data_IF_031704287877
#
_entry.id   IF_031704287877
#
_cell.length_a   1.000
_cell.length_b   1.000
_cell.length_c   1.000
_cell.angle_alpha   90.00
_cell.angle_beta   90.00
_cell.angle_gamma   90.00
#
_symmetry.space_group_name_H-M   'P 1'
#
loop_
_entity.id
_entity.type
_entity.pdbx_description
1 polymer ?
#
# COMPACT_ATOMS: atom_id res chain seq x y z
N UNK A 1 6.87 20.36 -1.45
CA UNK A 1 5.27 20.24 -1.87
C UNK A 1 4.85 20.84 -3.32
N UNK A 2 5.25 22.08 -3.33
CA UNK A 2 5.40 22.70 -4.63
C UNK A 2 5.36 21.67 -6.33
N UNK A 3 6.23 20.66 -6.02
CA UNK A 3 6.67 19.76 -7.57
C UNK A 3 5.43 18.89 -7.38
N UNK A 4 4.88 18.09 -6.34
CA UNK A 4 3.51 17.69 -6.20
C UNK A 4 2.66 18.35 -7.16
N UNK A 5 1.96 19.15 -6.61
CA UNK A 5 1.55 20.24 -7.01
C UNK A 5 1.51 20.40 -9.03
N UNK A 6 3.30 20.84 -9.16
CA UNK A 6 3.07 21.36 -10.15
C UNK A 6 2.93 19.58 -11.35
N UNK A 7 3.49 18.66 -10.96
CA UNK A 7 3.27 17.21 -11.46
C UNK A 7 1.57 16.69 -11.55
N UNK A 8 0.73 16.97 -11.18
CA UNK A 8 -0.16 16.85 -10.95
C UNK A 8 -1.21 17.98 -11.83
N UNK A 9 -0.98 19.29 -11.83
CA UNK A 9 -1.38 20.38 -12.93
C UNK A 9 -0.76 19.32 -14.25
N UNK A 10 0.29 18.97 -14.68
CA UNK A 10 0.46 18.40 -15.74
C UNK A 10 0.11 17.33 -16.17
N UNK A 11 -0.65 16.22 -15.01
CA UNK A 11 -1.20 15.23 -15.54
C UNK A 11 -2.66 16.04 -15.98
N UNK A 12 -3.59 16.49 -15.31
CA UNK A 12 -4.22 17.53 -15.67
C UNK A 12 -4.84 18.01 -16.72
N UNK A 13 -3.87 18.59 -17.14
CA UNK A 13 -3.76 19.54 -18.59
C UNK A 13 -3.70 18.18 -19.53
N UNK A 14 -2.65 17.57 -19.65
CA UNK A 14 -2.53 16.38 -20.52
C UNK A 14 -3.86 15.60 -20.50
N UNK A 15 -4.42 15.48 -19.92
CA UNK A 15 -6.05 14.94 -19.59
C UNK A 15 -7.13 15.23 -19.75
N UNK A 16 -6.84 16.80 -20.20
CA UNK A 16 -7.78 17.69 -20.84
C UNK A 16 -8.78 18.02 -19.35
N UNK A 17 -8.49 17.69 -17.61
CA UNK A 17 -9.37 18.29 -17.10
C UNK A 17 -8.97 19.01 -15.74
N UNK A 18 -10.04 20.66 -16.10
CA UNK A 18 -9.92 21.68 -15.81
C UNK A 18 -9.41 21.90 -13.63
N UNK A 19 -9.87 20.67 -13.15
CA UNK A 19 -10.24 20.93 -11.99
C UNK A 19 -10.18 19.07 -11.32
N UNK A 20 -9.40 18.66 -9.96
CA UNK A 20 -9.89 17.21 -9.40
C UNK A 20 -10.08 18.01 -7.92
N UNK A 21 -11.24 17.07 -7.50
CA UNK A 21 -11.75 17.09 -6.18
C UNK A 21 -10.85 15.46 -5.69
N UNK A 22 -9.71 16.01 -4.65
CA UNK A 22 -9.04 14.78 -4.14
C UNK A 22 -9.48 14.61 -2.63
N UNK A 23 -10.34 13.27 -2.34
CA UNK A 23 -10.94 13.21 -1.17
C UNK A 23 -10.52 11.89 -0.27
N UNK A 24 -9.61 11.01 -0.95
CA UNK A 24 -9.34 10.01 -0.98
C UNK A 24 -8.26 10.31 0.30
N UNK A 25 -7.82 9.93 1.47
CA UNK A 25 -7.22 10.20 2.30
C UNK A 25 -5.64 10.18 2.26
N UNK A 26 -5.39 8.96 1.58
CA UNK A 26 -3.98 9.05 0.86
C UNK A 26 -3.70 10.01 0.15
N UNK A 27 -4.36 10.23 -1.16
CA UNK A 27 -4.19 10.78 -2.06
C UNK A 27 -4.23 12.78 -1.30
N UNK A 28 -4.92 12.81 -0.24
CA UNK A 28 -5.47 14.37 0.31
C UNK A 28 -4.05 14.32 0.84
N UNK A 29 -3.24 13.58 2.09
CA UNK A 29 -2.07 13.57 2.55
C UNK A 29 -1.09 13.71 1.24
N UNK A 30 -0.78 12.98 0.53
CA UNK A 30 0.35 13.05 -0.74
C UNK A 30 0.46 14.81 -1.10
N UNK A 31 -0.80 14.98 -1.59
CA UNK A 31 -0.91 16.23 -1.91
C UNK A 31 -0.68 17.82 -1.38
N UNK A 32 -1.14 17.72 0.02
CA UNK A 32 -1.70 18.58 0.88
C UNK A 32 -0.42 18.38 2.07
N UNK A 33 -0.25 17.22 2.15
CA UNK A 33 0.80 17.30 3.71
C UNK A 33 -0.45 17.03 5.24
N UNK A 34 -1.26 17.38 4.43
CA UNK A 34 -2.54 16.96 5.41
C UNK A 34 -3.19 15.53 6.17
N UNK A 35 -2.89 15.45 7.39
CA UNK A 35 -3.10 14.20 7.98
C UNK A 35 -4.27 13.84 9.08
N UNK A 36 -5.44 15.35 9.00
CA UNK A 36 -6.68 15.14 9.25
C UNK A 36 -7.65 14.41 8.58
N UNK A 37 -8.65 13.85 9.65
CA UNK A 37 -9.54 12.36 8.97
C UNK A 37 -10.58 12.42 7.97
N UNK A 38 -10.75 14.38 8.19
CA UNK A 38 -11.95 14.74 7.31
C UNK A 38 -11.56 16.16 6.74
N UNK A 39 -11.61 16.38 5.25
CA UNK A 39 -11.71 17.19 4.21
C UNK A 39 -11.63 16.51 2.85
N UNK A 40 -11.20 17.52 2.06
CA UNK A 40 -11.23 17.05 1.13
C UNK A 40 -10.19 18.41 -0.05
N UNK A 41 -9.73 18.10 -1.34
CA UNK A 41 -8.89 19.54 -1.84
C UNK A 41 -9.14 19.56 -3.40
N UNK A 42 -9.22 20.69 -3.95
CA UNK A 42 -9.53 21.15 -5.52
C UNK A 42 -8.31 21.48 -5.56
N UNK A 43 -8.16 20.84 -6.65
CA UNK A 43 -6.91 21.29 -7.20
C UNK A 43 -6.99 21.94 -8.75
N UNK A 44 -6.91 22.78 -9.41
CA UNK A 44 -6.82 23.49 -10.42
C UNK A 44 -5.37 24.16 -10.74
N UNK A 45 -5.67 24.39 -12.53
CA UNK A 45 -4.19 25.09 -12.89
C UNK A 45 -3.71 25.93 -11.86
N UNK A 46 -4.28 26.82 -11.41
CA UNK A 46 -3.88 28.18 -10.62
C UNK A 46 -4.25 28.07 -9.00
N UNK A 47 -5.49 27.15 -8.88
CA UNK A 47 -6.13 27.26 -7.46
C UNK A 47 -5.27 25.74 -7.02
N UNK A 48 -5.71 25.79 -5.59
CA UNK A 48 -5.45 24.91 -4.03
C UNK A 48 -6.11 25.04 -3.15
N UNK A 49 -7.10 24.10 -3.60
CA UNK A 49 -8.10 24.50 -1.71
C UNK A 49 -8.22 23.45 -1.59
N UNK A 50 -8.15 23.51 0.31
CA UNK A 50 -8.59 22.37 0.86
C UNK A 50 -10.08 23.00 1.74
N UNK A 51 -10.75 22.19 1.76
CA UNK A 51 -11.97 21.77 2.52
C UNK A 51 -11.97 21.00 3.99
N UNK A 52 -12.43 21.24 5.02
CA UNK A 52 -12.25 20.65 6.19
C UNK A 52 -13.13 21.30 7.11
N UNK A 53 -13.54 21.05 8.28
CA UNK A 53 -14.48 21.53 9.11
C UNK A 53 -13.88 22.34 10.50
N UNK A 54 -14.16 22.98 11.28
CA UNK A 54 -13.62 24.05 12.39
C UNK A 54 -12.72 22.50 13.26
N UNK A 55 -12.52 21.34 13.70
CA UNK A 55 -11.67 20.72 14.32
C UNK A 55 -10.34 20.81 13.66
N UNK A 56 -10.17 21.15 12.62
CA UNK A 56 -8.60 20.91 11.80
C UNK A 56 -8.18 22.32 11.09
N UNK A 57 -8.83 23.29 11.26
CA UNK A 57 -8.12 25.13 11.04
C UNK A 57 -6.88 25.06 11.17
N UNK A 58 -7.09 24.84 12.55
CA UNK A 58 -5.19 24.86 13.27
C UNK A 58 -4.43 24.37 11.92
N UNK A 59 -4.48 23.01 12.39
CA UNK A 59 -3.62 21.56 11.74
C UNK A 59 -3.36 22.32 10.02
N UNK A 60 -4.63 22.68 8.97
CA UNK A 60 -4.31 22.92 8.21
C UNK A 60 -3.54 24.26 8.13
N UNK A 61 -3.63 24.88 8.82
CA UNK A 61 -2.27 25.99 8.58
C UNK A 61 -0.62 25.62 8.94
N UNK A 62 -0.93 24.80 9.33
CA UNK A 62 0.78 24.23 9.82
C UNK A 62 0.67 22.97 8.91
N UNK A 63 -0.28 22.12 8.27
CA UNK A 63 0.42 20.96 7.70
C UNK A 63 0.30 21.32 6.19
N UNK A 64 -0.42 22.14 5.86
CA UNK A 64 -1.51 22.73 4.49
C UNK A 64 -1.19 24.04 3.93
N UNK A 65 0.01 24.71 4.41
CA UNK A 65 0.10 26.05 3.68
C UNK A 65 0.09 26.75 2.68
N UNK A 66 0.47 25.62 1.47
CA UNK A 66 0.18 26.08 0.44
C UNK A 66 -1.58 26.25 -0.01
N UNK A 67 -2.21 25.46 0.35
CA UNK A 67 -3.75 25.70 0.29
C UNK A 67 -4.67 26.34 1.22
N UNK A 68 -5.57 27.48 0.02
CA UNK A 68 -6.54 28.20 0.67
C UNK A 68 -7.67 27.57 1.51
N UNK A 69 -7.77 27.72 2.59
CA UNK A 69 -8.79 26.59 3.39
C UNK A 69 -9.85 27.15 3.10
N UNK A 70 -11.21 26.61 2.73
CA UNK A 70 -12.62 26.64 2.91
C UNK A 70 -12.92 25.73 4.22
N UNK A 71 -13.83 26.84 5.09
CA UNK A 71 -14.40 25.90 6.56
C UNK A 71 -16.28 25.29 5.76
N UNK A 72 -16.11 24.02 6.24
CA UNK A 72 -17.26 23.13 5.96
C UNK A 72 -17.81 23.36 7.60
N UNK A 73 -19.45 23.98 7.52
CA UNK A 73 -20.05 24.00 8.14
C UNK A 73 -21.34 23.28 8.53
N UNK A 74 -21.60 22.25 9.12
CA UNK A 74 -22.95 21.49 8.97
C UNK A 74 -23.88 21.87 9.99
N UNK A 75 -25.14 22.32 9.42
CA UNK A 75 -25.65 21.85 7.89
C UNK A 75 -25.69 23.53 7.17
N UNK A 76 -25.15 24.10 7.34
CA UNK A 76 -24.83 25.87 6.63
C UNK A 76 -24.46 25.92 5.60
N UNK A 77 -22.99 24.90 5.98
CA UNK A 77 -22.03 25.05 4.07
C UNK A 77 -21.50 23.92 4.15
N UNK A 78 -22.38 23.03 3.80
CA UNK A 78 -21.47 21.33 3.28
C UNK A 78 -20.28 21.07 2.56
N UNK A 79 -19.75 20.38 1.77
CA UNK A 79 -18.62 20.01 1.05
C UNK A 79 -19.12 20.53 0.06
N UNK A 80 -20.33 20.31 -0.74
CA UNK A 80 -21.06 20.33 -1.71
C UNK A 80 -21.18 21.90 -2.32
N UNK A 81 -22.33 22.51 -1.48
CA UNK A 81 -22.43 23.95 -1.64
C UNK A 81 -20.54 24.56 -1.44
N UNK A 82 -20.05 24.92 -1.13
CA UNK A 82 -18.57 25.03 -0.91
C UNK A 82 -17.76 24.62 -2.15
N UNK A 83 -17.84 23.59 -2.80
CA UNK A 83 -17.49 23.18 -4.25
C UNK A 83 -18.36 23.79 -5.07
N UNK A 84 -19.57 24.03 -5.40
CA UNK A 84 -20.38 24.95 -5.95
C UNK A 84 -19.80 26.53 -5.71
N UNK A 85 -19.82 26.81 -5.02
CA UNK A 85 -19.14 28.25 -4.84
C UNK A 85 -17.48 28.39 -5.81
N UNK A 86 -16.78 27.28 -5.28
CA UNK A 86 -15.31 27.14 -5.44
C UNK A 86 -15.25 27.53 -7.07
N UNK A 87 -16.40 26.47 -8.05
CA UNK A 87 -16.59 26.13 -9.19
C UNK A 87 -16.61 27.36 -9.77
N UNK A 88 -18.11 28.16 -9.09
CA UNK A 88 -18.58 29.31 -9.71
C UNK A 88 -17.10 30.36 -9.78
N UNK A 89 -16.43 30.29 -9.22
CA UNK A 89 -15.42 31.72 -8.31
C UNK A 89 -14.35 31.32 -9.63
N UNK A 90 -13.76 29.94 -9.90
CA UNK A 90 -12.66 29.37 -10.79
C UNK A 90 -13.46 28.95 -11.90
N UNK A 91 -14.49 29.69 -12.35
CA UNK A 91 -15.45 29.22 -13.84
C UNK A 91 -14.89 27.79 -14.42
N UNK A 92 -14.97 27.21 -13.22
CA UNK A 92 -15.27 25.65 -13.94
C UNK A 92 -16.70 25.19 -14.07
N UNK A 93 -17.04 24.15 -15.26
CA UNK A 93 -18.02 23.09 -15.89
C UNK A 93 -17.41 22.25 -15.67
N UNK A 94 -16.52 21.61 -15.50
CA UNK A 94 -16.41 20.16 -15.49
C UNK A 94 -15.33 20.05 -13.75
N UNK A 95 -15.31 19.07 -13.03
CA UNK A 95 -15.01 18.48 -11.56
C UNK A 95 -14.62 17.04 -11.98
N UNK A 96 -13.41 17.02 -12.21
CA UNK A 96 -12.78 15.66 -11.76
C UNK A 96 -13.16 14.66 -10.53
N UNK A 97 -13.64 13.77 -10.27
CA UNK A 97 -13.67 13.02 -8.73
C UNK A 97 -13.13 11.67 -8.85
N UNK A 98 -12.56 11.44 -7.59
CA UNK A 98 -11.52 10.16 -7.57
C UNK A 98 -12.55 9.00 -7.97
N UNK A 99 -12.83 8.43 -8.68
CA UNK A 99 -14.11 7.28 -8.38
C UNK A 99 -13.95 5.95 -7.95
N UNK A 100 -12.84 5.62 -7.97
CA UNK A 100 -12.22 4.54 -6.64
C UNK A 100 -12.93 4.40 -5.23
N UNK A 101 -12.14 5.62 -4.91
CA UNK A 101 -12.87 6.11 -3.45
C UNK A 101 -14.62 6.81 -3.44
N UNK A 102 -14.75 7.47 -3.90
CA UNK A 102 -15.74 8.51 -4.36
C UNK A 102 -17.11 6.88 -4.03
N UNK A 103 -17.99 7.11 -2.80
CA UNK A 103 -19.04 6.02 -3.07
C UNK A 103 -20.40 6.37 -3.75
N UNK A 104 -20.97 4.89 -4.14
CA UNK A 104 -22.23 5.86 -5.22
C UNK A 104 -23.02 6.49 -4.24
N UNK A 105 -23.19 6.54 -2.71
CA UNK A 105 -24.39 6.90 -2.44
C UNK A 105 -23.55 9.09 -1.92
N UNK A 106 -22.01 8.87 -2.27
CA UNK A 106 -21.75 9.99 -2.18
C UNK A 106 -21.71 10.87 -3.11
N UNK A 107 -21.36 10.17 -4.29
CA UNK A 107 -21.47 10.64 -5.78
C UNK A 107 -23.09 11.24 -5.91
N UNK A 108 -23.76 10.57 -5.63
CA UNK A 108 -25.40 10.91 -5.72
C UNK A 108 -25.73 12.16 -4.98
N UNK A 109 -25.03 11.92 -3.79
CA UNK A 109 -25.80 13.54 -3.09
C UNK A 109 -24.70 14.59 -3.39
N UNK A 110 -23.53 14.26 -3.85
CA UNK A 110 -22.79 16.11 -4.93
C UNK A 110 -23.86 16.27 -6.07
N UNK A 111 -24.40 15.08 -7.27
CA UNK A 111 -24.68 15.14 -8.13
C UNK A 111 -26.09 16.01 -7.60
N UNK A 112 -27.02 15.28 -6.60
CA UNK A 112 -28.21 15.97 -6.75
C UNK A 112 -28.40 17.44 -6.12
N UNK A 113 -27.28 18.04 -5.46
CA UNK A 113 -26.95 19.25 -5.05
C UNK A 113 -26.37 20.03 -6.06
N UNK A 114 -25.61 19.54 -7.01
CA UNK A 114 -25.22 20.00 -8.13
C UNK A 114 -26.56 20.07 -8.80
N UNK A 115 -26.73 19.39 -9.25
CA UNK A 115 -28.21 19.52 -10.19
C UNK A 115 -28.57 21.01 -11.17
N UNK A 116 -28.60 21.59 -10.30
CA UNK A 116 -28.82 23.16 -11.15
C UNK A 116 -27.97 24.30 -11.06
N UNK A 117 -26.83 23.24 -10.68
CA UNK A 117 -25.44 24.24 -11.25
C UNK A 117 -25.04 23.99 -12.31
N UNK A 118 -24.14 24.80 -12.70
CA UNK A 118 -23.49 24.70 -14.20
C UNK A 118 -22.12 23.54 -14.14
N UNK A 119 -21.52 22.83 -13.14
CA UNK A 119 -20.68 21.93 -12.72
C UNK A 119 -21.20 20.78 -13.57
N UNK A 120 -20.52 19.79 -14.19
CA UNK A 120 -20.43 18.62 -14.20
C UNK A 120 -19.36 17.62 -13.29
N UNK A 121 -19.71 17.14 -12.47
CA UNK A 121 -18.73 15.73 -11.88
C UNK A 121 -17.95 14.77 -12.99
N UNK A 122 -16.97 14.82 -13.30
CA UNK A 122 -16.44 13.62 -14.03
C UNK A 122 -15.77 12.68 -13.16
N UNK A 123 -16.29 11.25 -12.97
CA UNK A 123 -15.71 10.31 -12.35
C UNK A 123 -14.56 9.80 -13.20
N UNK A 124 -13.29 10.07 -12.54
CA UNK A 124 -11.51 9.90 -12.90
C UNK A 124 -10.90 8.37 -12.29
N UNK A 125 -9.72 7.78 -12.38
CA UNK A 125 -9.17 7.07 -11.55
C UNK A 125 -7.44 7.31 -12.17
N UNK A 126 -6.96 6.62 -11.09
CA UNK A 126 -5.55 6.22 -10.90
C UNK A 126 -5.23 7.99 -11.64
N UNK A 127 -5.19 9.42 -11.14
CA UNK A 127 -4.64 10.59 -11.35
C UNK A 127 -3.69 10.34 -10.21
N UNK A 128 -3.99 10.69 -9.13
CA UNK A 128 -3.19 11.24 -8.12
C UNK A 128 -2.22 9.27 -7.61
N UNK A 129 -2.86 8.57 -7.75
CA UNK A 129 -2.17 6.89 -7.49
C UNK A 129 -1.10 7.11 -7.93
N UNK A 130 -0.97 7.20 -9.78
CA UNK A 130 0.28 7.28 -10.58
C UNK A 130 1.08 7.86 -9.94
N UNK A 131 0.93 9.41 -9.69
CA UNK A 131 2.16 9.89 -9.21
C UNK A 131 2.50 9.57 -7.86
N UNK A 132 1.96 8.78 -6.99
CA UNK A 132 2.31 8.12 -5.78
C UNK A 132 3.20 6.75 -6.09
N UNK A 133 2.94 6.10 -6.83
CA UNK A 133 3.97 5.02 -7.68
C UNK A 133 5.42 5.12 -7.70
N UNK A 134 5.58 6.72 -8.06
CA UNK A 134 7.45 7.11 -7.97
C UNK A 134 7.73 8.02 -6.86
N UNK A 135 8.15 7.19 -5.96
CA UNK A 135 8.30 7.86 -4.48
C UNK A 135 9.52 8.22 -4.42
N UNK A 136 9.51 9.54 -4.06
CA UNK A 136 10.42 10.68 -4.05
C UNK A 136 11.10 10.63 -2.71
N UNK A 137 12.73 11.35 -2.53
CA UNK A 137 13.63 11.25 -1.77
C UNK A 137 13.22 10.94 -0.27
N UNK A 138 12.02 12.22 0.41
CA UNK A 138 11.60 12.34 1.59
C UNK A 138 10.73 11.14 1.58
N UNK A 139 9.95 10.57 0.81
CA UNK A 139 9.12 9.42 1.03
C UNK A 139 9.69 8.31 1.13
N UNK A 140 10.91 7.91 0.35
CA UNK A 140 11.77 6.73 0.43
C UNK A 140 12.96 6.80 2.14
N UNK A 141 12.65 8.31 2.24
CA UNK A 141 13.68 8.06 3.94
C UNK A 141 12.59 7.80 4.83
N UNK A 142 11.02 8.12 4.88
CA UNK A 142 10.42 7.63 5.64
C UNK A 142 9.67 6.44 6.01
N UNK A 143 9.77 5.56 4.08
CA UNK A 143 9.57 4.01 4.30
C UNK A 143 10.41 3.89 5.01
N UNK A 144 11.99 3.54 4.76
CA UNK A 144 13.46 3.33 5.09
C UNK A 144 12.91 3.35 6.67
N UNK A 145 12.40 4.07 7.45
CA UNK A 145 12.05 4.07 8.77
C UNK A 145 11.44 3.33 9.16
N UNK A 146 10.46 3.37 8.70
CA UNK A 146 9.01 2.28 8.92
C UNK A 146 9.67 0.64 8.57
N UNK A 147 10.16 0.31 7.74
CA UNK A 147 10.83 -0.86 7.11
C UNK A 147 12.03 -1.33 8.25
N UNK A 148 13.31 -0.36 8.73
CA UNK A 148 14.03 -0.41 9.81
C UNK A 148 13.21 -0.83 11.28
N UNK A 149 12.55 -0.34 11.30
CA UNK A 149 11.48 -0.71 12.81
C UNK A 149 10.45 -1.91 12.69
N UNK A 150 9.94 -2.26 11.52
CA UNK A 150 9.64 -3.58 10.99
C UNK A 150 10.65 -4.64 11.56
N UNK A 151 11.84 -4.72 10.94
CA UNK A 151 13.24 -5.50 10.52
C UNK A 151 13.73 -5.59 11.85
N UNK A 152 14.16 -4.72 13.02
CA UNK A 152 13.87 -4.88 14.34
C UNK A 152 13.13 -5.01 15.38
N UNK A 153 11.94 -5.37 15.16
CA UNK A 153 10.72 -5.65 15.69
C UNK A 153 10.51 -7.26 15.56
N UNK A 154 10.90 -7.90 14.34
CA UNK A 154 10.67 -9.18 13.93
C UNK A 154 11.91 -9.98 14.52
N UNK A 155 13.22 -8.98 14.86
CA UNK A 155 14.67 -10.02 14.97
C UNK A 155 14.58 -9.44 16.16
N UNK A 156 14.13 -8.89 17.08
CA UNK A 156 13.79 -8.91 18.35
C UNK A 156 12.97 -9.79 19.08
N UNK A 157 12.22 -10.04 18.43
CA UNK A 157 10.92 -11.20 18.87
C UNK A 157 11.16 -12.82 18.68
N UNK A 158 11.65 -13.18 17.35
CA UNK A 158 11.57 -14.05 16.89
C UNK A 158 12.13 -15.24 18.05
N UNK A 159 13.36 -14.89 18.53
CA UNK A 159 13.87 -15.59 19.63
C UNK A 159 13.60 -15.84 20.97
N UNK A 160 12.16 -15.41 21.06
CA UNK A 160 11.22 -15.13 22.46
C UNK A 160 10.94 -16.27 21.74
N UNK A 161 10.41 -16.69 21.26
CA UNK A 161 8.74 -17.53 20.71
C UNK A 161 9.14 -18.73 20.96
N UNK A 162 8.13 -18.99 21.45
CA UNK A 162 7.89 -20.54 22.44
C UNK A 162 6.97 -21.53 21.57
N UNK A 163 6.65 -23.21 21.67
CA UNK A 163 6.17 -23.77 21.21
C UNK A 163 4.81 -23.84 22.19
N UNK A 164 4.50 -23.08 23.43
CA UNK A 164 3.33 -23.38 23.67
C UNK A 164 2.72 -22.20 24.14
N UNK A 165 3.74 -20.81 23.37
CA UNK A 165 2.93 -19.48 22.79
C UNK A 165 1.76 -19.89 21.94
N UNK A 166 0.90 -19.22 22.04
CA UNK A 166 -0.22 -18.75 20.71
C UNK A 166 0.24 -17.75 20.07
N UNK A 167 -0.51 -18.07 18.62
CA UNK A 167 -0.46 -17.21 17.70
C UNK A 167 -0.90 -15.42 18.29
N UNK A 168 -1.59 -15.31 19.03
CA UNK A 168 -1.68 -14.11 19.25
C UNK A 168 -0.84 -13.42 20.30
N UNK A 169 -0.60 -14.70 21.16
CA UNK A 169 0.15 -13.91 22.07
C UNK A 169 1.62 -13.51 21.00
N UNK A 170 2.38 -14.53 20.46
CA UNK A 170 3.38 -14.06 19.17
C UNK A 170 2.73 -12.54 18.50
N UNK A 171 1.79 -12.55 18.29
CA UNK A 171 1.40 -10.97 17.14
C UNK A 171 1.12 -10.05 18.05
N UNK A 172 0.78 -10.08 19.58
CA UNK A 172 1.10 -8.76 20.31
C UNK A 172 2.02 -8.73 20.54
N UNK A 173 3.15 -10.06 20.84
CA UNK A 173 4.88 -9.44 20.91
C UNK A 173 5.58 -8.43 19.77
N UNK A 174 4.80 -8.77 19.01
CA UNK A 174 5.24 -7.97 17.38
C UNK A 174 5.00 -6.27 17.66
N UNK A 175 3.64 -6.78 17.80
CA UNK A 175 2.69 -5.18 17.78
C UNK A 175 3.69 -4.41 18.75
N UNK A 176 3.85 -4.50 19.61
CA UNK A 176 4.31 -4.13 20.80
C UNK A 176 5.75 -3.80 20.69
N UNK A 177 6.82 -4.57 20.33
CA UNK A 177 7.92 -3.80 19.74
C UNK A 177 8.20 -3.09 18.27
N UNK A 178 7.04 -3.30 17.80
CA UNK A 178 7.22 -1.83 16.40
C UNK A 178 6.76 -0.83 16.85
N UNK A 179 6.23 -0.59 18.20
CA UNK A 179 5.16 0.74 19.15
C UNK A 179 7.15 1.06 20.02
N UNK A 180 7.07 -0.07 20.77
CA UNK A 180 8.56 0.26 20.98
C UNK A 180 9.49 1.09 20.41
N UNK A 181 9.77 0.41 18.76
CA UNK A 181 10.41 0.46 17.96
C UNK A 181 10.50 2.62 17.51
N UNK A 182 9.35 2.98 17.52
CA UNK A 182 9.04 4.07 17.30
C UNK A 182 7.85 4.03 16.06
N UNK A 183 7.27 2.98 15.55
CA UNK A 183 6.30 3.25 14.53
C UNK A 183 5.03 3.59 15.32
N UNK A 184 4.24 4.55 14.79
CA UNK A 184 2.98 4.96 15.02
C UNK A 184 1.78 4.26 15.40
N UNK A 185 1.84 3.07 14.68
CA UNK A 185 0.73 1.69 14.52
C UNK A 185 1.48 0.55 13.77
N UNK A 186 0.94 -0.25 13.78
CA UNK A 186 0.86 -1.40 12.81
C UNK A 186 0.63 -1.15 11.61
N UNK A 187 0.73 -1.55 10.25
CA UNK A 187 0.84 -1.30 9.11
C UNK A 187 -0.77 -1.80 8.97
N UNK A 188 -1.16 -2.79 9.15
CA UNK A 188 -1.96 -4.07 8.84
C UNK A 188 -2.21 -4.94 9.59
N UNK A 189 -3.79 -5.64 10.54
CA UNK A 189 -3.30 -6.39 10.95
C UNK A 189 -2.93 -7.60 11.08
N UNK A 190 -1.66 -7.84 11.66
CA UNK A 190 -0.72 -8.79 12.15
C UNK A 190 -1.49 -10.31 11.49
N UNK A 191 -0.73 -11.04 10.86
CA UNK A 191 -0.72 -12.57 10.59
C UNK A 191 0.59 -13.19 11.37
N UNK A 192 -0.25 -13.71 12.50
CA UNK A 192 0.85 -15.08 12.67
C UNK A 192 0.02 -16.58 12.28
N UNK A 193 0.27 -17.18 11.55
CA UNK A 193 -0.25 -18.52 11.52
C UNK A 193 0.74 -20.07 11.51
N UNK A 194 0.44 -20.84 12.64
CA UNK A 194 1.15 -22.06 12.61
C UNK A 194 0.05 -22.94 12.15
N UNK A 195 1.00 -23.86 11.72
CA UNK A 195 1.10 -25.07 10.35
C UNK A 195 -0.38 -25.29 9.78
N UNK A 196 -1.20 -26.06 10.05
CA UNK A 196 -2.26 -26.11 8.58
C UNK A 196 -3.17 -24.45 8.49
N UNK A 197 -2.78 -23.83 9.65
CA UNK A 197 -3.33 -22.17 9.68
C UNK A 197 -2.57 -21.20 8.61
N UNK A 198 -1.11 -21.82 8.75
CA UNK A 198 -0.24 -20.88 7.87
C UNK A 198 -0.85 -21.59 6.00
N UNK A 199 -1.79 -22.30 5.65
CA UNK A 199 -2.14 -22.55 4.35
C UNK A 199 -3.22 -21.41 4.24
N UNK A 200 -3.82 -20.33 5.02
CA UNK A 200 -4.42 -19.51 4.60
C UNK A 200 -3.40 -17.95 4.38
N UNK A 201 -3.64 -17.48 3.29
CA UNK A 201 -2.33 -16.19 2.67
C UNK A 201 -2.44 -15.35 3.82
N UNK A 202 -4.30 -15.13 4.29
CA UNK A 202 -5.01 -13.79 5.71
C UNK A 202 -5.69 -14.40 6.21
N UNK A 203 -5.09 -15.55 7.57
CA UNK A 203 -5.32 -15.57 8.27
C UNK A 203 -4.94 -14.78 9.53
N UNK A 204 -5.90 -15.27 10.25
CA UNK A 204 -6.21 -14.29 11.60
C UNK A 204 -5.06 -15.13 12.84
N UNK A 205 -4.63 -14.55 13.63
CA UNK A 205 -3.91 -15.04 14.61
C UNK A 205 -5.12 -15.58 15.70
N UNK A 206 -4.86 -16.92 16.22
CA UNK A 206 -5.87 -17.64 16.96
C UNK A 206 -5.50 -17.90 17.87
N UNK A 207 -5.88 -18.70 19.14
CA UNK A 207 -5.35 -19.20 20.09
C UNK A 207 -4.62 -20.77 19.97
N UNK A 208 -4.89 -21.34 19.10
CA UNK A 208 -3.70 -22.44 18.34
C UNK A 208 -2.49 -21.58 18.84
N UNK A 209 -1.67 -23.30 19.26
CA UNK A 209 0.17 -23.01 19.46
C UNK A 209 0.93 -22.97 18.70
N UNK A 210 1.88 -22.07 18.85
CA UNK A 210 3.08 -22.05 17.63
C UNK A 210 4.00 -23.31 17.42
N UNK A 211 3.58 -24.19 18.27
CA UNK A 211 3.75 -25.43 17.86
C UNK A 211 5.42 -25.58 17.47
N UNK A 212 6.05 -27.07 17.27
CA UNK A 212 7.47 -27.45 17.10
C UNK A 212 7.14 -28.24 15.62
N UNK A 213 8.17 -27.63 14.89
CA UNK A 213 8.77 -28.49 13.34
C UNK A 213 7.63 -28.30 12.34
N UNK A 214 7.01 -27.46 12.69
CA UNK A 214 5.34 -26.62 11.45
C UNK A 214 6.00 -25.37 11.19
N UNK A 215 5.64 -25.11 9.86
CA UNK A 215 5.91 -23.51 9.57
C UNK A 215 5.03 -22.50 10.43
N UNK A 216 5.65 -21.41 10.49
CA UNK A 216 4.96 -20.59 10.89
C UNK A 216 4.85 -19.05 10.45
N UNK A 217 3.89 -18.44 9.37
CA UNK A 217 4.10 -17.53 8.79
C UNK A 217 3.60 -16.40 10.25
N UNK A 218 5.20 -15.37 9.58
CA UNK A 218 4.74 -14.24 10.36
C UNK A 218 4.87 -12.75 9.22
N UNK A 219 3.67 -12.18 9.42
CA UNK A 219 3.41 -11.29 8.30
C UNK A 219 3.02 -10.13 9.12
N UNK A 220 3.74 -8.80 8.93
CA UNK A 220 3.89 -7.66 9.78
C UNK A 220 4.36 -6.94 9.06
N UNK A 221 3.78 -5.43 9.46
CA UNK A 221 4.49 -4.06 8.93
C UNK A 221 4.41 -3.19 10.51
N UNK A 222 5.14 -1.89 10.52
CA UNK A 222 5.11 -0.89 11.01
C UNK A 222 4.64 0.19 9.89
N UNK A 223 3.61 1.28 10.72
CA UNK A 223 3.46 2.50 9.65
C UNK A 223 4.10 3.74 11.17
N UNK A 224 4.40 4.53 9.77
CA UNK A 224 5.12 5.61 10.40
C UNK A 224 4.81 6.77 9.17
N UNK A 225 4.40 7.94 10.14
CA UNK A 225 4.32 9.26 9.37
C UNK A 225 3.62 8.87 7.90
N UNK A 226 2.08 8.19 8.12
CA UNK A 226 1.36 7.44 7.42
C UNK A 226 1.91 6.45 5.86
N UNK A 227 3.25 5.98 6.33
CA UNK A 227 3.94 5.25 5.16
C UNK A 227 4.07 3.97 5.87
N UNK A 228 3.56 2.94 5.09
CA UNK A 228 3.18 1.51 5.25
C UNK A 228 4.98 0.66 4.99
N UNK A 229 5.44 -0.18 5.75
CA UNK A 229 6.20 -1.02 6.09
C UNK A 229 5.26 -2.48 5.40
N UNK A 230 6.06 -3.22 5.30
CA UNK A 230 5.70 -5.09 4.88
C UNK A 230 6.71 -6.04 4.79
N UNK A 231 6.32 -7.12 5.55
CA UNK A 231 7.34 -8.09 5.81
C UNK A 231 6.47 -9.09 5.95
N UNK A 232 7.35 -10.29 5.23
CA UNK A 232 6.48 -11.79 5.64
C UNK A 232 8.05 -12.38 5.79
N UNK A 233 8.00 -13.40 6.91
CA UNK A 233 8.82 -14.41 6.94
C UNK A 233 8.12 -15.34 7.79
N UNK A 234 8.92 -17.29 7.18
CA UNK A 234 8.80 -18.02 7.41
C UNK A 234 9.42 -18.65 8.23
N UNK A 235 9.28 -19.08 9.76
CA UNK A 235 10.06 -19.69 10.96
C UNK A 235 9.30 -21.60 11.40
N UNK A 236 10.55 -21.97 11.79
CA UNK A 236 10.07 -23.25 12.11
C UNK A 236 10.56 -23.30 13.77
N UNK A 237 9.98 -23.39 14.55
CA UNK A 237 10.25 -23.74 16.27
C UNK A 237 10.96 -25.25 16.06
N UNK A 238 11.96 -25.50 16.72
CA UNK A 238 12.49 -26.89 17.04
C UNK A 238 13.32 -27.25 15.61
N UNK A 239 12.77 -28.05 14.98
CA UNK A 239 13.79 -28.64 13.64
C UNK A 239 12.91 -29.36 12.71
N UNK A 240 12.92 -28.61 11.60
CA UNK A 240 12.22 -28.33 10.17
C UNK A 240 11.95 -29.66 9.81
N UNK A 241 10.77 -30.19 9.15
CA UNK A 241 10.84 -31.82 8.31
C UNK A 241 11.25 -31.46 7.40
N UNK A 242 11.06 -32.77 6.46
CA UNK A 242 11.97 -32.33 4.90
C UNK A 242 11.04 -31.72 4.08
N UNK A 243 9.51 -31.52 4.35
CA UNK A 243 8.69 -30.99 3.44
C UNK A 243 8.86 -29.54 3.66
N UNK A 244 9.35 -28.75 4.82
CA UNK A 244 9.21 -27.62 5.16
C UNK A 244 10.76 -27.22 4.33
N UNK A 245 11.57 -27.94 4.57
CA UNK A 245 12.85 -27.47 4.29
C UNK A 245 12.86 -27.63 2.12
N UNK A 246 11.73 -28.70 1.89
CA UNK A 246 11.96 -28.31 0.71
C UNK A 246 11.01 -27.31 -0.28
N UNK A 247 9.57 -26.85 0.54
CA UNK A 247 8.95 -25.90 0.46
C UNK A 247 9.61 -24.88 0.25
N UNK A 248 10.60 -24.77 1.60
CA UNK A 248 11.17 -23.02 2.01
C UNK A 248 12.20 -23.10 0.82
N UNK A 249 13.20 -23.80 0.75
CA UNK A 249 14.08 -23.95 -0.36
C UNK A 249 13.35 -23.10 -1.64
N UNK A 250 12.42 -23.86 -2.57
CA UNK A 250 11.82 -23.31 -3.46
C UNK A 250 11.00 -22.23 -3.46
N UNK A 251 10.35 -21.66 -1.99
CA UNK A 251 10.28 -20.18 -2.29
C UNK A 251 11.21 -18.99 -1.94
N UNK A 252 12.20 -19.65 -1.22
CA UNK A 252 13.23 -18.56 -0.93
C UNK A 252 13.90 -18.13 -2.15
N UNK A 253 14.03 -19.71 -3.30
CA UNK A 253 14.76 -19.10 -4.44
C UNK A 253 13.76 -18.93 -5.61
N UNK A 254 12.69 -18.86 -5.38
CA UNK A 254 11.96 -18.12 -6.30
C UNK A 254 12.12 -16.22 -6.01
N UNK A 255 11.42 -16.34 -4.65
CA UNK A 255 11.99 -14.97 -4.26
C UNK A 255 13.32 -14.08 -4.46
N UNK A 256 14.44 -14.99 -4.28
CA UNK A 256 15.65 -14.13 -5.25
C UNK A 256 16.14 -14.10 -6.53
N UNK A 257 15.16 -15.52 -7.30
CA UNK A 257 15.18 -15.00 -8.61
C UNK A 257 13.87 -13.85 -9.25
N UNK A 258 12.98 -13.57 -8.36
CA UNK A 258 13.06 -12.27 -8.85
C UNK A 258 13.37 -11.07 -8.54
N UNK A 259 14.00 -10.73 -7.09
CA UNK A 259 14.69 -9.79 -6.96
C UNK A 259 15.76 -9.78 -7.88
N UNK A 260 16.90 -10.59 -8.24
CA UNK A 260 17.78 -10.44 -9.03
C UNK A 260 17.37 -9.91 -10.74
N UNK A 261 15.53 -10.02 -10.92
CA UNK A 261 15.58 -10.13 -12.31
C UNK A 261 14.69 -8.35 -12.15
N UNK A 262 14.32 -7.49 -11.25
CA UNK A 262 14.04 -6.53 -10.86
C UNK A 262 14.33 -5.61 -11.70
N UNK A 263 13.75 -4.82 -12.48
CA UNK A 263 14.26 -3.16 -12.94
C UNK A 263 13.41 -2.37 -13.81
N UNK A 264 14.30 -1.38 -13.82
CA UNK A 264 13.04 0.00 -14.84
C UNK A 264 12.78 -1.31 -16.33
N UNK A 265 11.42 -0.69 -16.59
CA UNK A 265 11.03 -0.85 -18.31
C UNK A 265 10.62 -2.48 -17.87
N UNK A 266 11.00 -3.32 -16.90
CA UNK A 266 10.05 -4.73 -17.11
C UNK A 266 8.92 -4.63 -16.36
N UNK A 267 7.81 -5.11 -17.32
CA UNK A 267 6.69 -5.53 -17.27
C UNK A 267 6.16 -6.33 -15.81
N UNK A 268 5.53 -5.15 -15.39
CA UNK A 268 4.82 -6.11 -13.86
C UNK A 268 3.71 -7.22 -13.71
N UNK A 269 3.69 -7.99 -14.89
CA UNK A 269 3.20 -9.26 -15.33
C UNK A 269 4.60 -10.42 -15.46
N UNK A 270 5.63 -9.63 -16.27
CA UNK A 270 6.81 -10.26 -16.49
C UNK A 270 7.88 -10.64 -14.99
N UNK A 271 7.50 -9.36 -14.70
CA UNK A 271 8.24 -9.76 -13.08
C UNK A 271 7.30 -10.81 -12.32
N UNK A 272 6.09 -10.79 -12.58
CA UNK A 272 5.29 -11.99 -11.82
C UNK A 272 6.13 -13.26 -12.25
N UNK A 273 6.39 -13.32 -13.64
CA UNK A 273 7.03 -14.79 -14.26
C UNK A 273 7.91 -15.20 -13.37
N UNK A 274 8.80 -14.24 -13.15
CA UNK A 274 10.37 -14.14 -12.67
C UNK A 274 10.19 -15.63 -11.21
N UNK A 275 9.57 -15.03 -10.23
CA UNK A 275 9.48 -16.26 -9.31
C UNK A 275 8.22 -17.36 -9.56
N UNK A 276 6.35 -17.02 -10.70
CA UNK A 276 5.81 -17.89 -10.67
C UNK A 276 6.34 -19.50 -11.48
N UNK A 277 6.79 -18.77 -12.55
CA UNK A 277 7.36 -19.62 -13.60
C UNK A 277 8.26 -21.22 -12.63
N UNK A 278 9.44 -20.22 -11.75
CA UNK A 278 9.68 -21.42 -11.21
C UNK A 278 9.60 -22.45 -10.28
N UNK A 279 8.20 -22.14 -9.47
CA UNK A 279 7.22 -22.55 -8.51
C UNK A 279 6.44 -23.54 -9.45
N UNK A 280 6.04 -23.06 -10.50
CA UNK A 280 5.00 -23.80 -11.29
C UNK A 280 6.45 -25.33 -12.02
N UNK A 281 7.28 -24.72 -11.97
CA UNK A 281 8.13 -25.94 -12.82
C UNK A 281 8.99 -26.80 -11.78
N UNK A 282 8.46 -26.38 -10.07
CA UNK A 282 8.80 -27.36 -9.19
C UNK A 282 7.62 -28.23 -8.78
N UNK A 283 6.36 -27.58 -9.55
CA UNK A 283 5.33 -28.41 -9.15
C UNK A 283 4.26 -27.98 -8.34
N UNK A 284 4.03 -26.78 -7.97
CA UNK A 284 3.23 -26.17 -6.80
C UNK A 284 2.66 -24.68 -7.50
N UNK A 285 2.37 -24.62 -9.22
CA UNK A 285 2.21 -23.69 -9.51
C UNK A 285 0.87 -23.06 -9.43
N UNK A 286 -0.06 -24.02 -8.72
CA UNK A 286 -1.55 -23.66 -8.22
C UNK A 286 -1.85 -23.12 -6.53
N UNK A 287 -0.68 -23.98 -6.06
CA UNK A 287 -0.18 -23.15 -4.61
C UNK A 287 0.49 -22.18 -4.21
N UNK A 288 0.28 -20.82 -5.72
CA UNK A 288 1.46 -20.07 -5.42
C UNK A 288 -0.39 -19.23 -6.23
N UNK A 289 -1.21 -18.49 -5.73
CA UNK A 289 -2.72 -18.50 -5.43
C UNK A 289 -2.87 -16.73 -5.81
N UNK A 290 -2.18 -15.89 -5.05
CA UNK A 290 -1.76 -14.70 -5.35
C UNK A 290 -0.68 -14.32 -6.39
N UNK A 291 -0.59 -12.97 -6.58
CA UNK A 291 0.68 -12.25 -7.46
C UNK A 291 1.59 -12.11 -6.61
N UNK A 292 2.93 -12.10 -7.29
CA UNK A 292 4.37 -11.39 -6.53
C UNK A 292 3.97 -10.54 -5.47
N UNK A 293 3.63 -9.67 -5.52
CA UNK A 293 3.72 -8.12 -5.19
C UNK A 293 2.95 -7.28 -5.09
N UNK A 294 3.02 -6.08 -4.61
CA UNK A 294 2.13 -4.87 -4.79
C UNK A 294 3.05 -3.75 -4.78
N UNK A 295 2.99 -2.44 -4.75
CA UNK A 295 3.31 -1.40 -4.07
C UNK A 295 2.90 -1.08 -3.01
N UNK A 296 3.78 0.17 -2.19
CA UNK A 296 3.88 0.04 -0.65
C UNK A 296 4.54 1.43 -0.76
N UNK A 297 2.94 2.26 -0.12
CA UNK A 297 3.64 3.66 0.40
C UNK A 297 2.22 4.30 0.92
N UNK A 298 1.70 5.74 0.97
CA UNK A 298 0.84 5.71 1.77
C UNK A 298 -0.47 4.77 1.95
N UNK A 299 -0.56 4.10 1.07
CA UNK A 299 -1.86 2.71 1.66
C UNK A 299 -0.51 1.31 1.29
N UNK A 300 -1.18 0.31 1.99
CA UNK A 300 -0.38 -0.79 1.92
C UNK A 300 -0.14 -1.72 0.58
N UNK A 301 -1.92 -1.58 0.18
CA UNK A 301 -1.55 -1.66 -1.43
C UNK A 301 -1.97 -0.47 -2.31
N UNK A 302 -0.98 -0.04 -3.14
CA UNK A 302 -0.90 0.77 -4.09
C UNK A 302 -0.15 -0.14 -5.18
N UNK A 303 -0.10 0.90 -6.52
CA UNK A 303 0.71 0.70 -7.65
C UNK A 303 2.43 0.30 -7.16
N UNK A 304 3.09 -0.47 -8.47
CA UNK A 304 2.28 -1.31 -9.37
C UNK A 304 1.96 -2.23 -8.97
N UNK A 305 1.10 -3.49 -9.44
CA UNK A 305 0.79 -4.65 -9.13
C UNK A 305 1.61 -5.74 -9.60
N UNK A 306 2.13 -6.49 -9.04
CA UNK A 306 3.13 -7.40 -9.85
C UNK A 306 1.87 -8.73 -10.38
N UNK A 307 1.41 -8.86 -10.70
CA UNK A 307 0.66 -10.07 -10.96
C UNK A 307 0.35 -10.44 -12.29
N UNK A 308 -0.27 -11.96 -12.96
CA UNK A 308 -0.17 -12.95 -14.56
C UNK A 308 -1.15 -11.37 -15.14
N UNK A 309 -1.12 -11.12 -15.94
CA UNK A 309 -1.37 -10.66 -16.86
C UNK A 309 -2.83 -11.13 -17.40
N UNK A 310 -4.08 -10.48 -17.39
CA UNK A 310 -5.18 -11.03 -18.15
C UNK A 310 -4.98 -12.29 -19.36
N UNK A 311 -5.37 -13.38 -19.68
CA UNK A 311 -5.29 -14.26 -20.92
C UNK A 311 -5.62 -13.27 -22.29
N UNK A 312 -4.55 -13.31 -23.24
CA UNK A 312 -4.34 -12.32 -24.24
C UNK A 312 -4.25 -11.10 -24.06
N UNK A 313 -4.09 -10.25 -23.26
CA UNK A 313 -2.86 -8.83 -22.16
C UNK A 313 -1.75 -8.58 -21.98
N UNK A 314 -0.98 -9.83 -22.16
CA UNK A 314 0.52 -9.82 -21.79
C UNK A 314 1.15 -8.85 -21.90
N UNK A 315 0.96 -8.21 -23.35
CA UNK A 315 1.69 -7.49 -24.34
C UNK A 315 1.55 -5.91 -23.23
N UNK A 316 0.64 -6.01 -22.56
CA UNK A 316 -0.50 -4.72 -22.42
C UNK A 316 -0.11 -4.53 -20.67
N UNK A 317 0.41 -4.55 -20.20
CA UNK A 317 0.93 -4.38 -18.42
C UNK A 317 1.24 -3.33 -18.04
N UNK A 318 1.57 -2.53 -17.18
CA UNK A 318 2.17 -1.57 -16.72
C UNK A 318 3.48 -1.90 -16.47
N UNK A 319 4.54 -0.93 -16.64
CA UNK A 319 5.85 -1.59 -16.35
C UNK A 319 6.62 -0.72 -15.42
N UNK A 320 7.91 -1.21 -14.16
CA UNK A 320 8.18 -0.88 -13.54
C UNK A 320 9.03 0.35 -13.80
N UNK A 321 9.02 1.41 -13.04
CA UNK A 321 9.62 2.56 -13.09
C UNK A 321 10.88 2.85 -12.16
N UNK A 322 12.06 3.40 -12.19
CA UNK A 322 12.98 3.81 -11.16
C UNK A 322 12.14 4.75 -9.60
N UNK A 323 12.32 4.63 -8.71
CA UNK A 323 11.61 4.76 -7.79
C UNK A 323 10.22 4.40 -7.08
N UNK A 324 9.83 3.21 -7.83
CA UNK A 324 8.50 2.37 -7.63
C UNK A 324 9.35 1.43 -6.65
N UNK A 325 8.07 1.16 -5.09
CA UNK A 325 8.56 0.59 -4.18
C UNK A 325 7.77 -0.57 -4.14
N UNK A 326 8.29 -1.58 -3.92
CA UNK A 326 6.98 -3.03 -4.07
C UNK A 326 7.36 -4.31 -3.08
N UNK A 327 6.57 -4.87 -2.79
CA UNK A 327 6.97 -6.33 -2.37
C UNK A 327 7.00 -7.43 -2.89
N UNK A 328 8.17 -7.90 -2.82
CA UNK A 328 8.22 -9.18 -3.50
C UNK A 328 7.77 -10.60 -2.46
N UNK A 329 7.09 -10.83 -2.38
CA UNK A 329 5.91 -12.24 -2.04
C UNK A 329 5.88 -13.23 -2.23
N UNK A 330 6.80 -14.17 -3.31
CA UNK A 330 6.02 -15.61 -3.60
C UNK A 330 5.43 -16.36 -2.58
N UNK A 331 4.53 -17.10 -2.55
CA UNK A 331 4.05 -18.17 -1.54
C UNK A 331 3.86 -19.20 -2.22
N UNK A 332 3.76 -20.12 -1.27
CA UNK A 332 3.62 -22.17 -1.68
C UNK A 332 2.70 -21.93 -0.10
N UNK A 333 1.23 -22.64 -0.28
CA UNK A 333 0.49 -23.07 0.76
C UNK A 333 -0.21 -24.71 0.13
N UNK A 334 -0.28 -25.40 1.42
CA UNK A 334 -0.74 -26.96 1.42
C UNK A 334 -1.77 -27.03 2.54
N UNK A 335 -2.71 -26.89 1.58
CA UNK A 335 -3.59 -27.60 2.76
C UNK A 335 -3.70 -28.54 3.68
N UNK A 336 -3.89 -27.92 4.65
CA UNK A 336 -3.83 -29.40 6.19
C UNK A 336 -1.94 -29.75 6.40
N UNK A 337 -1.62 -28.77 6.01
CA UNK A 337 0.10 -28.65 6.25
C UNK A 337 0.23 -27.59 6.29
N UNK A 338 0.40 -26.28 6.16
CA UNK A 338 0.65 -25.39 6.17
C UNK A 338 1.36 -24.04 4.67
N UNK A 339 1.84 -23.38 5.14
CA UNK A 339 2.60 -22.26 4.11
C UNK A 339 3.73 -21.86 4.15
N UNK A 340 4.23 -21.45 2.99
CA UNK A 340 5.36 -20.58 2.93
C UNK A 340 5.49 -19.37 2.14
N UNK A 341 5.69 -18.32 2.97
CA UNK A 341 5.61 -17.13 2.45
C UNK A 341 7.10 -16.09 2.73
N UNK A 342 7.82 -15.64 1.90
CA UNK A 342 9.19 -14.59 2.56
C UNK A 342 8.94 -13.91 1.04
N UNK A 343 8.92 -12.50 2.07
CA UNK A 343 8.58 -10.70 1.71
C UNK A 343 9.70 -10.38 1.96
N UNK A 344 10.04 -9.64 0.66
CA UNK A 344 11.29 -8.11 1.27
C UNK A 344 9.94 -7.00 0.64
N UNK A 345 10.78 -5.61 0.67
CA UNK A 345 9.89 -4.78 -0.01
C UNK A 345 11.43 -4.68 -0.64
N UNK A 346 10.79 -3.66 -2.30
CA UNK A 346 12.27 -3.90 -3.09
C UNK A 346 12.20 -2.26 -3.53
N UNK A 347 13.07 -1.71 -3.53
CA UNK A 347 13.42 -0.24 -4.57
C UNK A 347 13.59 -0.39 -5.95
N UNK A 348 12.72 -0.48 -6.67
CA UNK A 348 13.39 -0.04 -8.06
C UNK A 348 14.19 0.96 -8.47
N UNK A 349 15.78 0.52 -8.42
CA UNK A 349 16.52 1.90 -9.12
C UNK A 349 16.49 2.14 -10.26
N UNK A 350 17.63 2.86 -10.77
CA UNK A 350 17.82 2.88 -12.39
C UNK A 350 18.57 1.61 -13.08
N UNK A 351 18.88 0.89 -12.60
CA UNK A 351 19.43 0.05 -13.64
C UNK A 351 19.50 -1.81 -12.78
N UNK A 352 18.62 -1.55 -11.93
CA UNK A 352 17.60 -3.08 -11.01
C UNK A 352 16.45 -2.64 -9.77
N UNK A 353 17.29 -3.49 -9.17
CA UNK A 353 16.39 -3.03 -7.53
C UNK A 353 17.46 -2.71 -6.43
N UNK A 354 17.05 -2.42 -5.40
CA UNK A 354 17.71 -2.44 -4.02
C UNK A 354 16.48 -3.12 -2.95
N UNK A 355 17.04 -4.16 -2.23
CA UNK A 355 16.17 -4.86 -1.43
C UNK A 355 16.44 -3.78 -0.36
N UNK A 356 15.32 -3.33 0.14
CA UNK A 356 14.93 -2.18 1.32
C UNK A 356 15.00 -3.05 2.78
N UNK A 357 14.48 -4.39 3.01
CA UNK A 357 14.29 -5.43 4.40
C UNK A 357 15.19 -5.92 4.69
N UNK A 358 15.58 -6.05 5.85
CA UNK A 358 16.81 -6.80 6.18
C UNK A 358 17.08 -7.77 7.07
N UNK A 359 15.76 -7.84 7.74
CA UNK A 359 15.69 -9.35 8.64
C UNK A 359 15.70 -10.18 7.91
N UNK A 360 16.77 -11.18 8.91
CA UNK A 360 17.15 -12.43 8.50
C UNK A 360 16.34 -13.01 7.86
N UNK A 361 16.43 -14.68 6.86
CA UNK A 361 15.39 -15.46 6.17
C UNK A 361 15.36 -16.73 6.58
#
# INVERSE_FOLDING_TARGET
MNDRLSRLRAVLAERGLPALLVSAPANRRYMSGFSGSNGALLITAEAALIFTDGRYVIQVGREAPDFSLREIVIPDRPLSELLIEASVELNLRTVGIEAAHVSVAEHYALAKTMFDSPVELDPVEGIVESLREVKDADELATLRKAIAITDAAITAVIPQLRPDMTERQAAWMLEVAMHEGGGDTISFPIIVAAGPNSALPHARPSNDLLGEGRPIIIDMGALLDGYHADLSRTICLGEPDAQFRTIYGIVLEAQQRALAGLRPELRCNAADALARDYITAAGYGEQFGHGLGHGVGLDIHEGPSLRRAAVGREQNGPRLQAGNVTSVEPGIYLEGWGGVRIEDLALITADGCEVLSKADK
#
